data_IF_793646685911
#
_entry.id   IF_793646685911
#
_cell.length_a   1.000
_cell.length_b   1.000
_cell.length_c   1.000
_cell.angle_alpha   90.00
_cell.angle_beta   90.00
_cell.angle_gamma   90.00
#
_symmetry.space_group_name_H-M   'P 1'
#
loop_
_entity.id
_entity.type
_entity.pdbx_description
1 polymer ?
#
# COMPACT_ATOMS: atom_id res chain seq x y z
N UNK A 1 -0.09 23.99 -0.22
CA UNK A 1 -1.10 24.10 0.80
C UNK A 1 -0.36 23.60 1.99
N UNK A 2 -0.68 24.16 2.99
CA UNK A 2 0.27 23.49 4.44
C UNK A 2 -1.23 23.09 5.20
N UNK A 3 -0.94 21.23 5.39
CA UNK A 3 -1.81 20.83 5.77
C UNK A 3 -1.21 20.36 7.38
N UNK A 4 -1.92 20.80 8.19
CA UNK A 4 -1.56 20.49 9.69
C UNK A 4 -2.10 19.29 10.20
N UNK A 5 -1.34 18.59 10.76
CA UNK A 5 -2.27 17.31 11.72
C UNK A 5 -0.74 16.04 12.89
N UNK A 6 -1.70 15.17 12.85
CA UNK A 6 -0.73 14.38 13.41
C UNK A 6 -1.23 13.10 12.92
N UNK A 7 -0.41 11.88 12.90
CA UNK A 7 -0.83 10.81 12.45
C UNK A 7 -0.30 9.72 13.53
N UNK A 8 -1.16 8.95 13.69
CA UNK A 8 -0.55 7.92 14.91
C UNK A 8 -0.55 6.27 13.89
N UNK A 9 0.52 5.83 14.43
CA UNK A 9 0.27 4.43 13.97
C UNK A 9 0.60 3.20 14.95
N UNK A 10 0.17 2.34 14.48
CA UNK A 10 -0.10 0.94 15.31
C UNK A 10 0.08 0.09 14.52
N UNK A 11 1.45 -0.67 15.04
CA UNK A 11 1.41 -1.13 14.04
C UNK A 11 1.07 -3.01 14.86
N UNK A 12 0.53 -3.57 14.17
CA UNK A 12 0.12 -5.35 14.40
C UNK A 12 0.94 -6.42 13.20
N UNK A 13 1.28 -5.63 12.19
CA UNK A 13 1.93 -6.44 10.93
C UNK A 13 3.38 -6.36 11.42
N UNK A 14 3.83 -7.65 11.31
CA UNK A 14 5.28 -8.10 11.14
C UNK A 14 6.25 -7.26 10.44
N UNK A 15 7.15 -6.37 10.89
CA UNK A 15 8.21 -5.78 10.25
C UNK A 15 9.07 -6.93 9.21
N UNK A 16 9.61 -6.25 8.52
CA UNK A 16 10.50 -6.97 7.72
C UNK A 16 10.64 -8.80 7.00
N UNK A 17 8.74 -8.70 7.07
CA UNK A 17 8.32 -10.07 6.86
C UNK A 17 7.80 -10.35 5.27
N UNK A 18 7.99 -9.26 4.58
CA UNK A 18 7.29 -9.41 2.85
C UNK A 18 6.01 -9.24 3.07
N UNK A 19 4.96 -9.14 3.90
CA UNK A 19 3.72 -8.24 4.05
C UNK A 19 3.29 -7.36 3.44
N UNK A 20 3.60 -6.48 3.11
CA UNK A 20 3.60 -5.02 2.42
C UNK A 20 2.77 -4.14 3.66
N UNK A 21 2.95 -4.24 5.00
CA UNK A 21 2.16 -3.57 5.95
C UNK A 21 3.06 -1.69 6.05
N UNK A 22 4.53 -1.55 5.71
CA UNK A 22 4.78 -0.55 5.63
C UNK A 22 4.30 0.35 4.18
N UNK A 23 4.04 -0.81 3.39
CA UNK A 23 3.39 0.34 1.97
C UNK A 23 2.24 0.44 1.98
N UNK A 24 1.03 -0.30 2.46
CA UNK A 24 -0.40 -0.40 2.84
C UNK A 24 -0.17 0.61 3.88
N UNK A 25 0.64 1.12 5.06
CA UNK A 25 0.32 2.07 6.20
C UNK A 25 0.13 3.57 4.94
N UNK A 26 1.26 3.19 4.22
CA UNK A 26 1.54 4.84 3.37
C UNK A 26 0.65 4.99 2.22
N UNK A 27 -0.37 3.90 2.04
CA UNK A 27 -1.17 4.56 0.79
C UNK A 27 -2.39 4.71 1.63
N UNK A 28 -2.74 4.32 2.78
CA UNK A 28 -3.58 4.31 3.38
C UNK A 28 -3.21 6.18 3.98
N UNK A 29 -2.51 6.36 4.36
CA UNK A 29 -1.97 7.73 5.21
C UNK A 29 -2.20 9.14 3.67
N UNK A 30 -1.86 8.16 2.31
CA UNK A 30 -2.06 9.08 1.26
C UNK A 30 -3.79 9.33 0.86
N UNK A 31 -4.64 8.13 0.77
CA UNK A 31 -5.83 8.20 0.81
C UNK A 31 -6.80 8.95 1.91
N UNK A 32 -6.37 9.08 2.99
CA UNK A 32 -7.35 9.40 4.55
C UNK A 32 -6.93 10.80 4.08
N UNK A 33 -5.52 11.19 3.68
CA UNK A 33 -5.10 12.78 3.77
C UNK A 33 -6.06 13.44 2.51
N UNK A 34 -5.94 12.87 1.47
CA UNK A 34 -6.56 13.44 0.23
C UNK A 34 -8.15 13.54 0.55
N UNK A 35 -8.97 12.48 1.19
CA UNK A 35 -10.47 12.24 1.90
C UNK A 35 -11.12 13.42 2.95
N UNK A 36 -9.84 13.55 3.91
CA UNK A 36 -9.84 14.27 4.98
C UNK A 36 -9.91 15.68 4.80
N UNK A 37 -8.93 16.16 3.80
CA UNK A 37 -8.32 17.04 3.57
C UNK A 37 -9.32 18.47 2.48
N UNK A 38 -10.27 17.11 1.72
CA UNK A 38 -10.87 17.47 0.00
C UNK A 38 -10.30 17.75 -0.61
N UNK A 39 -8.71 16.87 -0.89
CA UNK A 39 -8.11 17.17 -1.81
C UNK A 39 -8.53 16.88 -3.37
N UNK A 40 -8.06 17.47 -4.33
CA UNK A 40 -8.75 16.87 -5.31
C UNK A 40 -8.42 16.29 -6.41
N UNK A 41 -7.08 15.43 -5.61
CA UNK A 41 -6.39 14.33 -5.82
C UNK A 41 -6.76 12.75 -6.86
N UNK A 42 -6.58 12.43 -7.92
CA UNK A 42 -7.31 11.31 -8.52
C UNK A 42 -6.01 10.26 -8.29
N UNK A 43 -6.96 8.98 -8.63
CA UNK A 43 -6.03 8.03 -8.43
C UNK A 43 -4.89 7.78 -8.95
N UNK A 44 -4.45 8.46 -9.90
CA UNK A 44 -3.11 8.43 -11.07
C UNK A 44 -2.60 9.66 -10.14
N UNK A 45 -2.89 10.58 -9.97
CA UNK A 45 -1.92 11.31 -9.05
C UNK A 45 -1.52 10.82 -7.42
N UNK A 46 -2.82 9.98 -6.82
CA UNK A 46 -1.91 9.30 -5.74
C UNK A 46 -1.08 8.31 -5.83
N UNK A 47 -0.77 7.49 -6.93
CA UNK A 47 -0.14 6.40 -7.68
C UNK A 47 0.99 7.00 -7.66
N UNK A 48 1.15 8.29 -8.43
CA UNK A 48 2.67 9.05 -8.92
C UNK A 48 3.28 9.16 -7.66
N UNK A 49 2.33 9.73 -6.65
CA UNK A 49 2.69 10.33 -5.34
C UNK A 49 3.28 8.65 -4.56
N UNK A 50 2.88 8.04 -4.76
CA UNK A 50 3.11 6.85 -3.73
C UNK A 50 4.11 5.74 -4.62
N UNK A 51 4.14 5.92 -5.91
CA UNK A 51 5.24 5.45 -6.58
C UNK A 51 7.03 6.15 -5.71
N UNK A 52 6.91 7.40 -5.80
CA UNK A 52 7.98 8.58 -5.19
C UNK A 52 8.75 7.90 -3.60
N UNK A 53 7.19 6.75 -3.21
CA UNK A 53 7.32 6.81 -1.59
C UNK A 53 7.78 5.22 -1.36
N UNK A 54 7.63 4.34 -2.19
CA UNK A 54 8.03 2.96 -2.69
C UNK A 54 7.23 2.11 -3.44
N UNK A 55 7.80 1.39 -4.32
CA UNK A 55 7.52 0.38 -5.63
C UNK A 55 6.27 -0.52 -5.24
N UNK A 56 5.75 -0.72 -3.99
CA UNK A 56 4.55 -1.63 -3.85
C UNK A 56 3.76 -0.47 -3.11
N UNK A 57 3.63 0.37 -2.76
CA UNK A 57 3.11 1.45 -2.51
C UNK A 57 1.51 1.62 -3.25
N UNK A 58 1.89 1.92 -4.88
CA UNK A 58 0.65 2.07 -5.56
C UNK A 58 -0.11 0.64 -5.86
N UNK A 59 0.24 -0.28 -5.35
CA UNK A 59 -0.24 -1.31 -5.38
C UNK A 59 -1.76 -1.28 -4.32
N UNK A 60 -1.50 -0.74 -2.97
CA UNK A 60 -2.34 -0.72 -2.11
C UNK A 60 -2.90 0.85 -2.16
N UNK A 61 -2.75 1.52 -2.93
CA UNK A 61 -3.94 2.23 -3.78
C UNK A 61 -4.57 2.17 -4.93
N UNK A 62 -4.08 1.06 -5.52
CA UNK A 62 -5.36 0.75 -5.99
C UNK A 62 -6.42 -0.34 -5.86
N UNK A 63 -5.97 -1.23 -4.34
CA UNK A 63 -6.56 -1.60 -3.69
C UNK A 63 -7.14 -3.19 -4.50
N UNK A 64 -6.93 -3.51 -5.50
CA UNK A 64 -7.56 -4.70 -6.15
C UNK A 64 -5.99 -5.86 -6.72
N UNK A 65 -6.52 -7.11 -6.67
CA UNK A 65 -5.91 -8.21 -7.06
C UNK A 65 -5.07 -7.42 -8.20
N UNK A 66 -3.60 -7.55 -8.37
CA UNK A 66 -3.22 -7.17 -9.60
C UNK A 66 -1.81 -7.61 -9.75
N UNK A 67 -1.63 -7.84 -11.04
CA UNK A 67 -0.21 -8.20 -11.84
C UNK A 67 0.63 -7.31 -11.83
N UNK A 68 1.91 -7.37 -10.80
CA UNK A 68 2.99 -6.31 -10.72
C UNK A 68 4.12 -6.53 -11.39
N UNK A 69 4.36 -5.87 -12.42
CA UNK A 69 5.59 -5.77 -13.33
C UNK A 69 6.50 -5.21 -12.67
N UNK A 70 7.91 -4.59 -13.28
CA UNK A 70 8.93 -3.46 -13.04
C UNK A 70 9.44 -3.75 -11.38
N UNK A 71 9.71 -2.76 -10.57
CA UNK A 71 10.09 -2.89 -9.55
C UNK A 71 8.47 -3.22 -8.22
N UNK A 72 7.66 -3.07 -9.34
CA UNK A 72 6.34 -3.46 -8.80
C UNK A 72 5.12 -2.07 -8.41
N UNK A 73 5.51 -1.07 -9.52
CA UNK A 73 4.71 -0.27 -9.24
C UNK A 73 4.18 -0.02 -10.64
N UNK A 74 4.58 -1.08 -11.65
CA UNK A 74 3.78 -1.30 -13.50
C UNK A 74 2.56 -2.62 -12.65
N UNK A 75 1.25 -1.97 -12.91
CA UNK A 75 0.32 -2.33 -11.85
C UNK A 75 -0.79 -2.99 -13.24
N UNK A 76 -1.01 -4.50 -13.58
CA UNK A 76 -1.93 -4.99 -14.54
C UNK A 76 -3.13 -5.65 -13.53
N UNK A 77 -4.14 -5.48 -14.28
CA UNK A 77 -5.53 -6.30 -13.29
C UNK A 77 -5.18 -7.47 -13.56
N UNK A 78 -5.53 -8.26 -12.41
CA UNK A 78 -5.50 -9.84 -11.91
C UNK A 78 -6.65 -10.26 -12.37
N UNK A 79 -7.42 -11.33 -13.17
CA UNK A 79 -8.65 -11.87 -13.74
C UNK A 79 -9.07 -13.05 -12.97
N UNK A 80 -7.99 -13.47 -12.16
CA UNK A 80 -7.86 -14.43 -11.08
C UNK A 80 -8.63 -14.70 -10.00
N UNK A 81 -9.41 -15.62 -9.19
CA UNK A 81 -9.86 -15.11 -7.94
C UNK A 81 -9.50 -16.40 -7.09
N UNK A 82 -9.19 -15.55 -5.97
CA UNK A 82 -8.44 -15.83 -4.68
C UNK A 82 -9.47 -15.88 -3.39
N UNK A 83 -10.42 -15.37 -3.76
CA UNK A 83 -11.51 -14.97 -2.56
C UNK A 83 -11.82 -16.46 -1.30
N UNK A 84 -11.96 -16.46 -0.32
CA UNK A 84 -12.22 -17.71 0.14
C UNK A 84 -11.13 -18.67 0.52
N UNK A 85 -10.20 -18.39 -0.06
CA UNK A 85 -8.86 -19.23 0.51
C UNK A 85 -8.06 -19.35 1.70
N UNK A 86 -7.85 -19.99 2.01
CA UNK A 86 -6.96 -20.12 3.24
C UNK A 86 -5.97 -19.93 3.45
N UNK A 87 -5.26 -19.10 4.26
CA UNK A 87 -3.48 -18.61 4.10
C UNK A 87 -2.83 -18.88 5.19
N UNK A 88 -1.58 -19.91 5.43
CA UNK A 88 -1.20 -19.65 6.65
C UNK A 88 0.45 -18.96 6.48
N UNK A 89 0.82 -17.80 7.47
CA UNK A 89 1.56 -17.65 7.68
C UNK A 89 2.62 -17.33 7.88
N UNK A 90 3.79 -18.19 7.84
CA UNK A 90 5.53 -18.12 8.64
C UNK A 90 6.32 -17.70 8.92
N UNK A 91 6.51 -16.80 9.74
CA UNK A 91 7.44 -15.78 10.14
C UNK A 91 8.56 -16.44 10.73
N UNK A 92 9.85 -16.37 10.41
CA UNK A 92 11.31 -16.64 11.19
C UNK A 92 11.36 -15.42 11.95
N UNK A 93 12.19 -15.65 12.60
CA UNK A 93 12.59 -15.21 14.06
C UNK A 93 13.57 -13.82 13.31
N UNK A 94 13.50 -13.85 12.30
CA UNK A 94 14.77 -12.28 12.03
C UNK A 94 14.03 -12.32 10.10
N UNK A 95 14.43 -10.86 9.99
CA UNK A 95 13.84 -9.85 8.89
C UNK A 95 14.44 -10.22 7.52
N UNK A 96 13.95 -9.88 6.00
CA UNK A 96 14.43 -9.95 5.22
C UNK A 96 14.31 -8.52 4.93
N UNK A 97 15.30 -8.07 4.08
CA UNK A 97 15.36 -6.53 3.42
C UNK A 97 15.03 -6.31 1.92
#
# INVERSE_FOLDING_TARGET
IKIKGSVELEKTIPLGAGLGGGSSDAAATLNAMNKLFGLPLSNIELSDMAASLGSDVPFFIEGKPCLSTGRGEILSPYLGQLTNKPIVLVKPDFGVS
#
